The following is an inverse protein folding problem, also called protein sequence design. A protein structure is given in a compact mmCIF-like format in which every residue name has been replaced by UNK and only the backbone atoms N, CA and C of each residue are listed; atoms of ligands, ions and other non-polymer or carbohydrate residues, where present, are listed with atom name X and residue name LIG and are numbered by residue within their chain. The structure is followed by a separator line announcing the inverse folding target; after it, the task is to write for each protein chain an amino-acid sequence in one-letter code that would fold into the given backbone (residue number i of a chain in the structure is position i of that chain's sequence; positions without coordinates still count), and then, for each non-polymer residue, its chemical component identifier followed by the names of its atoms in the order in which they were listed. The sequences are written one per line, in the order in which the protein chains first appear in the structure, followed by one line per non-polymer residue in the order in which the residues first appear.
data_IF_410004906105
#
_entry.id   IF_410004906105
#
_cell.length_a   1.000
_cell.length_b   1.000
_cell.length_c   1.000
_cell.angle_alpha   90.00
_cell.angle_beta   90.00
_cell.angle_gamma   90.00
#
_symmetry.space_group_name_H-M   'P 1'
#
loop_
_entity.id
_entity.type
_entity.pdbx_description
1 polymer ?
#
# COMPACT_ATOMS: atom_id res chain seq x y z
N UNK A 1 -20.21 -23.30 26.71
CA UNK A 1 -20.99 -22.41 25.30
C UNK A 1 -19.30 -21.64 25.51
N UNK A 2 -18.98 -22.16 23.35
CA UNK A 2 -17.92 -21.21 23.41
C UNK A 2 -18.61 -20.08 22.23
N UNK A 3 -17.67 -19.24 22.78
CA UNK A 3 -17.39 -18.12 22.31
C UNK A 3 -16.74 -18.19 21.23
N UNK A 4 -16.91 -18.09 19.98
CA UNK A 4 -15.80 -17.85 18.95
C UNK A 4 -15.53 -16.21 18.81
N UNK A 5 -14.65 -15.52 19.15
CA UNK A 5 -14.16 -14.22 18.72
C UNK A 5 -14.15 -14.47 17.41
N UNK A 6 -14.43 -13.91 16.64
CA UNK A 6 -13.86 -14.02 14.93
C UNK A 6 -13.02 -12.48 15.25
N UNK A 7 -11.42 -12.85 15.19
CA UNK A 7 -10.71 -12.55 15.03
C UNK A 7 -10.85 -11.09 14.11
N UNK A 8 -9.77 -9.82 15.16
CA UNK A 8 -9.90 -8.88 13.98
C UNK A 8 -9.05 -8.75 12.99
N UNK A 9 -7.81 -10.08 13.08
CA UNK A 9 -7.09 -10.51 11.75
C UNK A 9 -7.47 -9.88 10.48
N UNK A 10 -9.32 -10.53 10.35
CA UNK A 10 -10.08 -10.24 9.17
C UNK A 10 -9.85 -9.04 8.58
N UNK A 11 -10.49 -8.46 9.41
CA UNK A 11 -10.26 -6.78 9.55
C UNK A 11 -9.19 -6.10 9.00
N UNK A 12 -8.19 -6.32 9.33
CA UNK A 12 -7.05 -6.12 9.50
C UNK A 12 -6.06 -5.92 7.47
N UNK A 13 -6.72 -7.14 7.25
CA UNK A 13 -6.76 -7.89 5.83
C UNK A 13 -4.99 -8.42 5.94
N UNK A 14 -4.31 -8.21 6.55
CA UNK A 14 -2.77 -8.95 5.98
C UNK A 14 -2.47 -9.11 7.52
N UNK A 15 -1.48 -10.26 8.11
CA UNK A 15 -1.03 -10.75 9.32
C UNK A 15 0.45 -9.46 9.15
N UNK A 16 0.58 -9.48 10.58
CA UNK A 16 1.68 -8.20 10.69
C UNK A 16 3.18 -8.32 10.28
N UNK A 17 3.39 -9.87 10.22
CA UNK A 17 5.02 -10.12 9.29
C UNK A 17 4.73 -9.46 8.08
N UNK A 18 3.20 -9.86 7.25
CA UNK A 18 3.16 -9.35 5.89
C UNK A 18 3.37 -8.14 5.68
N UNK A 19 2.50 -7.36 6.55
CA UNK A 19 2.42 -5.92 6.57
C UNK A 19 3.93 -5.16 6.82
N UNK A 20 5.05 -5.81 7.21
CA UNK A 20 6.12 -5.60 7.68
C UNK A 20 6.57 -5.32 6.36
N UNK A 21 6.85 -6.50 5.66
CA UNK A 21 7.03 -6.87 4.27
C UNK A 21 6.55 -5.70 3.17
N UNK A 22 5.10 -5.37 3.18
CA UNK A 22 4.76 -4.48 2.50
C UNK A 22 5.12 -3.15 2.05
N UNK A 23 5.45 -2.95 4.03
CA UNK A 23 6.19 -1.28 4.11
C UNK A 23 7.18 -1.07 3.35
N UNK A 24 8.39 -2.71 3.36
CA UNK A 24 9.87 -2.07 2.29
C UNK A 24 9.59 -2.16 1.08
N UNK A 25 8.05 -3.17 0.51
CA UNK A 25 7.79 -3.38 -0.87
C UNK A 25 7.63 -2.13 -1.20
N UNK A 26 6.95 -1.07 -0.88
CA UNK A 26 6.09 0.51 -1.17
C UNK A 26 7.59 1.08 -0.94
N UNK A 27 8.17 1.32 -0.16
CA UNK A 27 9.01 2.21 0.35
C UNK A 27 9.97 2.01 -0.98
N UNK A 28 10.63 0.65 -1.31
CA UNK A 28 11.77 0.01 -2.24
C UNK A 28 10.59 0.27 -3.89
N UNK A 29 9.70 0.00 -4.42
CA UNK A 29 9.47 -0.33 -5.40
C UNK A 29 8.51 0.30 -5.89
N UNK A 30 7.39 1.02 -4.99
CA UNK A 30 6.93 2.05 -5.58
C UNK A 30 7.66 3.11 -5.19
N UNK A 31 8.20 3.36 -4.32
CA UNK A 31 9.06 4.89 -3.97
C UNK A 31 10.43 4.98 -5.19
N UNK A 32 10.57 3.97 -5.92
CA UNK A 32 11.73 3.97 -6.93
C UNK A 32 10.89 4.81 -7.86
N UNK A 33 9.55 5.13 -8.31
CA UNK A 33 9.21 6.40 -9.01
C UNK A 33 8.11 7.17 -8.12
N UNK A 34 7.60 6.89 -7.22
CA UNK A 34 6.55 7.88 -6.38
C UNK A 34 8.00 8.54 -5.62
N UNK A 35 9.02 8.81 -5.67
CA UNK A 35 10.02 9.02 -4.66
C UNK A 35 9.73 8.07 -2.79
N UNK A 36 11.45 8.23 -2.58
CA UNK A 36 11.82 7.66 -1.48
C UNK A 36 10.91 7.65 -0.63
N UNK A 37 10.04 8.58 0.08
CA UNK A 37 10.03 9.08 0.78
C UNK A 37 8.25 9.88 0.31
N UNK A 38 7.89 8.94 -0.65
CA UNK A 38 6.46 8.65 -1.18
C UNK A 38 6.19 10.39 -1.46
N UNK A 39 6.62 11.55 -1.77
CA UNK A 39 5.89 12.62 -2.23
C UNK A 39 6.39 13.31 -3.74
N UNK A 40 6.67 12.13 -4.40
CA UNK A 40 6.66 12.76 -6.16
C UNK A 40 8.15 12.44 -6.16
N UNK A 41 8.44 12.11 -7.87
CA UNK A 41 9.41 11.21 -8.35
C UNK A 41 8.99 11.65 -9.85
N UNK A 42 9.08 10.68 -10.22
CA UNK A 42 8.93 9.89 -11.77
C UNK A 42 7.30 9.92 -11.50
N UNK A 43 6.59 9.32 -11.12
CA UNK A 43 5.25 9.52 -10.36
C UNK A 43 4.67 10.12 -9.31
N UNK A 44 3.35 10.19 -9.19
CA UNK A 44 3.00 11.30 -8.61
C UNK A 44 3.13 11.29 -6.78
N UNK A 45 3.06 12.25 -6.02
CA UNK A 45 2.80 12.12 -4.69
C UNK A 45 2.00 10.84 -3.88
N UNK A 46 2.42 10.09 -3.34
CA UNK A 46 1.56 9.63 -2.53
C UNK A 46 0.95 9.98 -1.14
N UNK A 47 1.34 11.39 -0.84
CA UNK A 47 1.21 11.51 0.09
C UNK A 47 -0.43 11.19 0.68
N UNK A 48 -0.67 11.60 2.11
CA UNK A 48 -2.11 11.02 2.50
C UNK A 48 -3.12 12.61 1.83
N UNK A 49 -2.50 13.64 2.16
CA UNK A 49 -2.69 15.51 1.41
C UNK A 49 -3.09 14.71 -0.62
N UNK A 50 -2.40 14.23 -1.39
CA UNK A 50 -2.27 14.11 -2.39
C UNK A 50 -3.62 12.79 -2.80
N UNK A 51 -3.32 12.22 -2.15
CA UNK A 51 -4.60 11.05 -2.26
C UNK A 51 -5.94 11.07 -1.56
N UNK A 52 -6.05 12.35 -0.97
CA UNK A 52 -7.51 12.84 -0.38
C UNK A 52 -8.82 12.86 -0.93
N UNK A 53 -8.87 13.30 -2.37
CA UNK A 53 -9.97 12.92 -3.15
C UNK A 53 -9.94 11.51 -3.53
N UNK A 54 -9.27 10.43 -3.49
CA UNK A 54 -9.26 9.07 -4.28
C UNK A 54 -9.60 8.08 -3.10
N UNK A 55 -10.71 7.25 -3.27
CA UNK A 55 -10.95 6.10 -2.38
C UNK A 55 -10.08 5.33 -2.56
N UNK A 56 -9.81 4.62 -1.41
CA UNK A 56 -8.85 3.01 -1.32
C UNK A 56 -9.12 2.37 -2.44
N UNK A 57 -10.60 2.25 -2.59
CA UNK A 57 -10.50 1.02 -3.70
C UNK A 57 -10.15 1.22 -4.81
N UNK A 58 -10.08 2.60 -5.40
CA UNK A 58 -9.65 2.29 -6.81
C UNK A 58 -7.87 2.93 -6.76
N UNK A 59 -7.81 3.13 -5.73
CA UNK A 59 -5.69 3.47 -5.19
C UNK A 59 -5.75 1.43 -5.38
N UNK A 60 -6.33 1.23 -4.39
CA UNK A 60 -6.30 -0.59 -4.69
C UNK A 60 -6.24 -0.88 -6.46
N UNK A 61 -7.40 -0.86 -6.94
CA UNK A 61 -7.48 -0.92 -8.18
C UNK A 61 -5.84 -0.89 -9.17
N UNK A 62 -5.63 0.55 -8.83
CA UNK A 62 -4.31 1.13 -9.67
C UNK A 62 -3.28 0.05 -9.06
N UNK A 63 -2.86 -0.56 -7.93
CA UNK A 63 -1.78 -0.86 -7.68
C UNK A 63 -1.92 -2.27 -8.17
N UNK A 64 -3.06 -2.92 -8.18
CA UNK A 64 -3.20 -4.36 -8.49
C UNK A 64 -3.17 -4.45 -9.85
N UNK A 65 -3.76 -3.53 -10.46
CA UNK A 65 -3.79 -3.71 -12.20
C UNK A 65 -2.76 -2.61 -12.69
N UNK A 66 -2.61 -1.60 -12.37
CA UNK A 66 -1.56 -0.60 -13.31
C UNK A 66 -2.53 0.40 -13.70
N UNK A 67 -1.95 1.22 -14.59
CA UNK A 67 -2.61 2.08 -15.34
C UNK A 67 -2.28 2.03 -16.67
N UNK A 68 -3.00 1.28 -17.24
CA UNK A 68 -2.77 1.36 -18.96
C UNK A 68 -2.08 2.54 -19.41
N UNK A 69 -1.11 2.23 -20.73
CA UNK A 69 -0.79 3.57 -21.13
C UNK A 69 -0.20 4.31 -20.33
N UNK A 70 0.81 3.78 -19.30
CA UNK A 70 1.73 4.63 -18.48
C UNK A 70 2.60 3.65 -17.67
N UNK A 71 3.84 4.64 -17.29
CA UNK A 71 4.67 3.66 -16.76
C UNK A 71 4.28 2.87 -15.74
N UNK A 72 2.95 2.87 -14.88
CA UNK A 72 2.80 2.44 -13.59
C UNK A 72 2.57 1.03 -14.08
N UNK A 73 3.03 -0.06 -13.51
CA UNK A 73 2.65 -1.33 -14.02
C UNK A 73 1.44 -2.14 -12.47
N UNK A 74 0.94 -3.01 -13.17
CA UNK A 74 0.74 -4.07 -12.06
C UNK A 74 1.28 -4.64 -11.20
N UNK A 75 0.92 -4.50 -10.19
CA UNK A 75 1.58 -5.59 -9.02
C UNK A 75 0.85 -6.57 -8.69
N UNK A 76 0.43 -7.37 -9.53
CA UNK A 76 -0.48 -8.36 -8.96
C UNK A 76 0.47 -9.44 -8.91
N UNK A 77 1.80 -9.56 -9.80
CA UNK A 77 2.41 -10.93 -9.87
C UNK A 77 3.53 -10.75 -8.57
N UNK A 78 3.05 -9.52 -7.63
CA UNK A 78 4.24 -9.81 -6.45
C UNK A 78 2.86 -9.42 -5.42
N UNK A 79 2.06 -8.60 -5.41
CA UNK A 79 0.77 -8.93 -4.49
C UNK A 79 -0.41 -9.48 -4.15
N UNK A 80 -1.08 -9.77 -3.23
CA UNK A 80 -2.35 -10.33 -3.64
C UNK A 80 -3.15 -8.96 -3.12
N UNK A 81 -4.36 -9.28 -3.85
CA UNK A 81 -5.93 -7.98 -3.69
C UNK A 81 -5.50 -7.67 -2.20
N UNK A 82 -6.00 -8.95 -1.37
CA UNK A 82 -5.67 -7.95 0.29
C UNK A 82 -4.14 -7.46 0.50
N UNK A 83 -3.33 -7.62 -0.23
CA UNK A 83 -2.20 -6.73 -0.04
C UNK A 83 -2.42 -5.11 -0.60
N UNK A 84 -2.97 -5.34 -1.95
CA UNK A 84 -2.98 -3.87 -2.37
C UNK A 84 -3.96 -3.13 -1.60
N UNK A 85 -5.24 -4.04 -1.26
CA UNK A 85 -6.06 -3.17 -0.24
C UNK A 85 -5.48 -2.72 0.73
N UNK A 86 -4.60 -3.52 1.50
CA UNK A 86 -3.79 -3.20 2.93
C UNK A 86 -3.03 -1.87 2.19
N UNK A 87 -2.22 -1.56 1.66
CA UNK A 87 -0.98 -0.71 0.85
C UNK A 87 -2.28 0.80 0.84
N UNK A 88 -3.37 0.38 -0.11
CA UNK A 88 -4.11 1.58 -0.71
C UNK A 88 -4.50 2.42 0.77
N UNK A 89 -5.01 1.49 1.59
CA UNK A 89 -5.98 2.03 2.62
C UNK A 89 -4.74 2.74 3.63
N UNK A 90 -3.68 2.07 3.52
CA UNK A 90 -2.15 2.86 4.49
C UNK A 90 -1.31 3.93 3.68
N UNK A 91 -1.75 4.45 2.40
CA UNK A 91 -1.56 5.42 1.72
C UNK A 91 -2.16 6.42 2.11
N UNK A 92 -3.32 5.95 2.08
CA UNK A 92 -4.47 7.05 1.99
C UNK A 92 -4.52 7.74 4.14
N UNK A 93 -4.44 6.93 4.59
CA UNK A 93 -4.36 7.62 6.09
C UNK A 93 -2.64 8.09 6.40
N UNK A 94 -1.89 7.85 5.94
CA UNK A 94 -0.42 8.54 5.69
C UNK A 94 0.46 7.11 6.07
N UNK A 95 1.52 6.46 5.38
CA UNK A 95 2.17 5.42 4.92
C UNK A 95 3.20 5.30 6.59
N UNK A 96 3.22 4.19 6.95
CA UNK A 96 4.40 4.11 7.37
C UNK A 96 5.67 4.12 7.44
N UNK A 97 6.32 4.56 7.99
CA UNK A 97 7.84 4.73 8.18
C UNK A 97 8.48 3.06 8.01
N UNK A 98 9.48 2.56 7.54
CA UNK A 98 10.29 1.40 7.34
C UNK A 98 10.56 1.25 8.94
N UNK A 99 10.35 0.31 9.32
CA UNK A 99 11.04 0.16 11.01
C UNK A 99 12.68 -0.23 10.46
N UNK A 100 13.33 0.23 11.57
CA UNK A 100 14.91 0.32 11.33
C UNK A 100 15.14 1.07 10.13
N UNK A 101 14.54 1.50 9.28
CA UNK A 101 14.93 2.59 8.17
C UNK A 101 15.49 3.95 9.14
N UNK A 102 16.32 3.65 9.76
CA UNK A 102 17.35 4.77 10.81
C UNK A 102 18.25 6.04 9.52
N UNK A 103 17.88 7.22 9.95
CA UNK A 103 18.91 7.90 9.06
C UNK A 103 20.05 7.87 9.60
#
# INVERSE_FOLDING_TARGET
MVLLACGPALAQGVPAARAAELVRIVRQDCGSCHGMRLTGGLGPALTREALADKPPSALAATIFHGRPGTPMPGWRGLLSEADAIWIAERLASGFPEERGATP
#
